data_IF_215750270187
#
_entry.id   IF_215750270187
#
_cell.length_a   1.000
_cell.length_b   1.000
_cell.length_c   1.000
_cell.angle_alpha   90.00
_cell.angle_beta   90.00
_cell.angle_gamma   90.00
#
_symmetry.space_group_name_H-M   'P 1'
#
loop_
_entity.id
_entity.type
_entity.pdbx_description
1 polymer ?
#
# COMPACT_ATOMS: atom_id res chain seq x y z
N UNK A 1 29.70 32.87 -57.58
CA UNK A 1 29.97 31.59 -57.02
C UNK A 1 30.27 31.53 -55.35
N UNK A 2 29.72 32.73 -54.82
CA UNK A 2 30.05 33.01 -53.37
C UNK A 2 29.08 33.07 -52.52
N UNK A 3 27.74 33.08 -53.17
CA UNK A 3 26.47 33.18 -52.39
C UNK A 3 25.79 32.04 -51.57
N UNK A 4 26.11 30.65 -52.22
CA UNK A 4 25.43 29.07 -52.03
C UNK A 4 25.95 28.92 -50.43
N UNK A 5 27.35 29.31 -50.47
CA UNK A 5 27.80 28.69 -48.99
C UNK A 5 27.34 29.47 -47.69
N UNK A 6 26.91 30.97 -47.95
CA UNK A 6 26.46 31.96 -46.98
C UNK A 6 24.86 31.44 -46.76
N UNK A 7 24.22 30.40 -47.68
CA UNK A 7 22.92 30.58 -47.97
C UNK A 7 22.47 29.32 -47.23
N UNK A 8 23.49 27.99 -47.92
CA UNK A 8 23.43 26.40 -46.95
C UNK A 8 23.63 27.11 -44.92
N UNK A 9 24.53 27.53 -44.99
CA UNK A 9 24.91 28.24 -43.62
C UNK A 9 23.58 28.83 -42.45
N UNK A 10 23.23 29.77 -43.32
CA UNK A 10 21.71 30.36 -42.90
C UNK A 10 21.03 28.87 -42.40
N UNK A 11 20.42 28.29 -43.18
CA UNK A 11 19.48 27.23 -43.75
C UNK A 11 19.68 26.32 -42.30
N UNK A 12 21.11 26.02 -41.95
CA UNK A 12 21.65 25.10 -41.59
C UNK A 12 21.31 25.65 -40.06
N UNK A 13 21.97 26.96 -39.87
CA UNK A 13 21.84 27.40 -38.39
C UNK A 13 20.02 27.90 -38.15
N UNK A 14 19.02 28.23 -39.12
CA UNK A 14 17.66 27.82 -39.13
C UNK A 14 16.67 26.63 -38.36
N UNK A 15 17.69 25.36 -38.98
CA UNK A 15 17.15 24.35 -38.79
C UNK A 15 17.52 23.65 -37.07
N UNK A 16 18.92 24.23 -36.49
CA UNK A 16 19.40 24.11 -35.47
C UNK A 16 18.50 24.97 -34.02
N UNK A 17 18.03 26.10 -34.94
CA UNK A 17 17.61 26.80 -34.19
C UNK A 17 16.35 26.16 -33.72
N UNK A 18 15.37 25.31 -34.84
CA UNK A 18 13.79 25.71 -34.62
C UNK A 18 13.79 24.05 -33.82
N UNK A 19 15.12 23.21 -34.56
CA UNK A 19 15.38 21.98 -33.66
C UNK A 19 14.99 22.11 -32.17
N UNK A 20 15.93 23.31 -31.52
CA UNK A 20 15.88 23.65 -29.87
C UNK A 20 14.83 23.98 -29.69
N UNK A 21 13.85 24.85 -30.70
CA UNK A 21 12.38 25.74 -30.36
C UNK A 21 11.35 24.20 -29.96
N UNK A 22 11.56 22.90 -30.65
CA UNK A 22 10.72 21.58 -30.74
C UNK A 22 11.10 20.85 -29.56
N UNK A 23 9.92 19.94 -29.09
CA UNK A 23 9.76 19.34 -28.08
C UNK A 23 8.57 19.77 -26.94
N UNK A 24 8.81 19.15 -25.65
CA UNK A 24 8.03 19.48 -24.33
C UNK A 24 8.71 20.79 -23.94
N UNK A 25 7.58 22.15 -23.88
CA UNK A 25 7.83 23.18 -22.73
C UNK A 25 8.57 22.92 -21.31
N UNK A 26 9.71 23.15 -21.40
CA UNK A 26 9.86 22.83 -19.70
C UNK A 26 8.25 23.86 -18.67
N UNK A 27 7.99 22.66 -18.01
CA UNK A 27 6.86 23.51 -16.72
C UNK A 27 8.10 23.64 -15.58
N UNK A 28 7.93 25.30 -15.82
CA UNK A 28 8.45 26.20 -14.61
C UNK A 28 7.29 26.42 -13.70
N UNK A 29 7.78 25.98 -12.58
CA UNK A 29 6.55 26.18 -11.40
C UNK A 29 6.44 27.45 -10.79
N UNK A 30 5.91 27.86 -10.21
CA UNK A 30 6.02 29.12 -9.25
C UNK A 30 6.76 29.00 -7.98
N UNK A 31 7.77 30.00 -7.31
CA UNK A 31 8.49 29.63 -6.24
C UNK A 31 7.34 29.44 -4.86
N UNK A 32 6.08 30.13 -4.61
CA UNK A 32 5.20 29.94 -4.10
C UNK A 32 4.51 28.12 -3.75
N UNK A 33 4.15 27.51 -5.10
CA UNK A 33 4.08 26.14 -5.23
C UNK A 33 5.33 25.53 -5.02
N UNK A 34 6.88 25.87 -5.00
CA UNK A 34 7.68 24.70 -4.48
C UNK A 34 7.79 25.05 -3.34
N UNK A 35 7.36 26.14 -2.38
CA UNK A 35 7.48 26.41 -1.04
C UNK A 35 6.03 25.85 -0.21
N UNK A 36 4.95 25.34 -0.72
CA UNK A 36 4.39 25.16 -0.45
C UNK A 36 3.85 23.18 -0.61
N UNK A 37 4.38 22.93 -1.78
CA UNK A 37 5.36 20.84 -1.81
C UNK A 37 6.15 21.08 -0.68
N UNK A 38 7.60 21.62 -0.88
CA UNK A 38 8.45 21.56 0.20
C UNK A 38 7.86 21.47 2.13
N UNK A 39 6.68 22.24 2.50
CA UNK A 39 5.65 22.23 3.35
C UNK A 39 5.60 21.04 3.86
N UNK A 40 4.58 20.59 2.93
CA UNK A 40 4.27 19.57 2.98
C UNK A 40 5.40 18.26 2.68
N UNK A 41 5.96 18.44 2.23
CA UNK A 41 7.07 16.94 2.44
C UNK A 41 7.68 16.99 3.96
N UNK A 42 7.91 18.36 4.42
CA UNK A 42 8.66 18.11 5.61
C UNK A 42 7.02 17.56 6.76
N UNK A 43 6.10 17.69 6.14
CA UNK A 43 4.97 17.01 7.31
C UNK A 43 4.64 15.02 6.48
N UNK A 44 5.67 15.19 5.89
CA UNK A 44 5.75 13.40 5.28
C UNK A 44 4.67 13.12 4.15
N UNK A 45 4.48 14.05 3.63
CA UNK A 45 3.81 13.78 2.12
C UNK A 45 4.42 13.38 1.53
N UNK A 46 3.53 12.21 0.58
CA UNK A 46 4.00 11.70 -0.76
C UNK A 46 3.87 12.73 -1.97
N UNK A 47 4.53 12.53 -2.82
CA UNK A 47 4.46 13.75 -4.39
C UNK A 47 3.08 13.05 -4.74
N UNK A 48 3.08 11.80 -4.91
CA UNK A 48 1.58 10.89 -4.82
C UNK A 48 -0.01 12.31 -4.27
N UNK A 49 0.08 11.91 -2.73
CA UNK A 49 -0.49 12.80 -2.08
C UNK A 49 -1.04 14.01 -2.16
N UNK A 50 0.45 14.54 -2.30
CA UNK A 50 0.93 16.33 -2.71
C UNK A 50 -0.21 16.41 -4.17
N UNK A 51 0.17 15.89 -4.82
CA UNK A 51 -0.71 15.85 -6.28
C UNK A 51 -1.98 15.68 -6.06
N UNK A 52 -2.67 14.39 -5.69
CA UNK A 52 -3.68 14.22 -5.53
C UNK A 52 -4.64 15.49 -4.44
N UNK A 53 -4.17 16.01 -3.58
CA UNK A 53 -5.05 17.09 -3.05
C UNK A 53 -4.83 18.07 -3.76
N UNK A 54 -4.01 18.64 -4.57
CA UNK A 54 -3.72 19.87 -5.60
C UNK A 54 -4.85 19.80 -6.41
N UNK A 55 -5.26 18.73 -6.88
CA UNK A 55 -6.07 18.38 -7.80
C UNK A 55 -7.78 18.20 -6.72
N UNK A 56 -7.42 17.58 -5.96
CA UNK A 56 -9.25 18.05 -5.00
C UNK A 56 -9.30 19.32 -4.94
N UNK A 57 -8.42 20.37 -4.30
CA UNK A 57 -8.33 21.91 -4.17
C UNK A 57 -8.70 22.53 -5.09
N UNK A 58 -8.55 22.02 -6.35
CA UNK A 58 -9.01 22.74 -7.34
C UNK A 58 -8.30 23.48 -7.90
N UNK A 59 -6.94 23.92 -7.09
CA UNK A 59 -5.26 24.59 -7.63
C UNK A 59 -5.52 24.98 -8.81
N UNK A 60 -4.75 26.41 -9.18
CA UNK A 60 -4.82 26.72 -10.56
C UNK A 60 -3.65 26.29 -11.04
N UNK A 61 -2.32 26.42 -10.00
CA UNK A 61 -1.07 25.56 -10.66
C UNK A 61 -1.00 24.46 -9.54
N UNK A 62 -1.41 23.13 -11.00
CA UNK A 62 -1.18 21.79 -10.86
C UNK A 62 -0.70 20.95 -11.50
N UNK A 63 0.55 20.45 -10.91
CA UNK A 63 1.07 19.53 -11.86
C UNK A 63 0.55 17.93 -11.56
N UNK A 64 0.88 16.83 -12.31
CA UNK A 64 0.51 15.72 -12.21
C UNK A 64 1.54 14.78 -11.71
N UNK A 65 1.53 13.93 -10.87
CA UNK A 65 2.81 13.36 -9.90
C UNK A 65 3.83 12.58 -10.72
N UNK A 66 3.34 12.20 -12.22
CA UNK A 66 4.68 12.09 -12.98
C UNK A 66 5.84 12.84 -13.13
N UNK A 67 5.15 14.69 -13.34
CA UNK A 67 5.89 15.61 -13.51
C UNK A 67 6.49 15.86 -12.09
N UNK A 68 6.23 15.81 -10.38
CA UNK A 68 6.79 16.20 -9.50
C UNK A 68 7.96 15.15 -9.85
N UNK A 69 7.38 13.92 -9.84
CA UNK A 69 9.28 12.69 -9.56
C UNK A 69 9.62 13.32 -10.56
N UNK A 70 9.54 14.03 -11.41
CA UNK A 70 10.58 14.37 -12.39
C UNK A 70 11.50 15.14 -12.33
N UNK A 71 10.92 16.17 -12.25
CA UNK A 71 10.90 17.61 -11.17
C UNK A 71 12.32 17.57 -9.85
N UNK A 72 11.95 16.09 -9.10
CA UNK A 72 12.81 15.36 -7.85
C UNK A 72 14.24 14.94 -8.97
N UNK A 73 13.92 14.48 -9.80
CA UNK A 73 15.15 14.22 -10.33
C UNK A 73 16.03 15.15 -11.14
N UNK A 74 15.38 16.05 -11.66
CA UNK A 74 16.03 17.51 -11.51
C UNK A 74 16.72 18.39 -11.13
N UNK A 75 16.48 17.85 -9.73
CA UNK A 75 16.82 18.88 -8.44
C UNK A 75 15.88 19.75 -8.17
N UNK A 76 14.72 20.27 -8.59
CA UNK A 76 14.18 21.49 -8.67
C UNK A 76 12.89 21.03 -6.70
N UNK A 77 12.55 19.84 -6.64
CA UNK A 77 12.20 19.69 -5.40
C UNK A 77 13.29 18.63 -4.75
N UNK A 78 13.71 18.75 -3.54
CA UNK A 78 15.10 18.08 -2.67
C UNK A 78 14.42 16.49 -2.59
N UNK A 79 14.95 15.55 -3.71
CA UNK A 79 15.26 14.37 -2.93
C UNK A 79 15.10 13.45 -1.62
N UNK A 80 16.26 14.71 -0.66
CA UNK A 80 16.01 13.89 0.19
C UNK A 80 15.10 13.77 1.05
N UNK A 81 13.96 14.72 1.10
CA UNK A 81 13.02 14.59 1.89
C UNK A 81 11.51 13.82 1.21
N UNK A 82 12.18 12.53 0.41
CA UNK A 82 11.46 11.65 -0.50
C UNK A 82 11.65 10.32 0.36
N UNK A 83 10.34 9.55 0.16
CA UNK A 83 11.06 8.31 0.97
C UNK A 83 11.73 7.21 0.00
N UNK A 84 12.48 6.93 0.57
CA UNK A 84 13.45 5.77 -0.57
C UNK A 84 13.96 7.44 -1.57
N UNK A 85 14.36 8.19 -1.22
CA UNK A 85 15.28 9.53 -2.20
C UNK A 85 14.83 9.09 -3.48
N UNK A 86 13.78 9.18 -2.97
CA UNK A 86 12.63 9.27 -4.78
C UNK A 86 12.70 8.19 -5.91
N UNK A 87 13.71 7.05 -5.27
CA UNK A 87 13.93 5.56 -5.79
C UNK A 87 12.32 4.55 -5.75
N UNK A 88 12.46 3.94 -7.10
CA UNK A 88 11.37 3.21 -7.39
C UNK A 88 11.75 1.85 -6.44
N UNK A 89 11.09 1.17 -5.40
CA UNK A 89 11.14 0.29 -5.32
C UNK A 89 11.44 -0.96 -6.37
N UNK A 90 12.27 -1.62 -6.92
CA UNK A 90 12.76 -2.89 -7.24
C UNK A 90 11.47 -3.64 -6.94
N UNK A 91 10.43 -4.53 -7.73
CA UNK A 91 10.07 -5.52 -7.66
C UNK A 91 10.69 -6.55 -6.87
N UNK A 92 10.33 -6.72 -5.81
CA UNK A 92 11.26 -7.80 -5.30
C UNK A 92 10.86 -9.19 -6.03
N UNK A 93 11.39 -10.00 -5.69
CA UNK A 93 11.38 -11.69 -6.44
C UNK A 93 9.69 -11.97 -5.89
N UNK A 94 8.99 -12.14 -7.17
CA UNK A 94 7.97 -13.00 -7.44
C UNK A 94 8.07 -14.05 -5.46
N UNK A 95 7.17 -13.74 -4.83
CA UNK A 95 7.48 -14.32 -3.87
C UNK A 95 6.68 -15.60 -4.12
N UNK A 96 7.27 -16.80 -4.06
CA UNK A 96 6.60 -18.23 -4.37
C UNK A 96 6.56 -18.23 -3.10
N UNK A 97 4.90 -17.96 -2.59
CA UNK A 97 4.32 -18.72 -1.35
C UNK A 97 3.83 -19.79 -1.71
N UNK A 98 4.68 -20.81 -1.16
CA UNK A 98 3.97 -22.04 -0.69
C UNK A 98 2.71 -22.57 -0.77
N UNK A 99 1.80 -22.96 -2.09
CA UNK A 99 0.13 -23.06 -1.55
C UNK A 99 0.53 -24.55 -0.27
N UNK A 100 0.24 -23.60 0.83
CA UNK A 100 -0.67 -24.64 2.15
C UNK A 100 -2.32 -24.55 1.63
N UNK A 101 -2.94 -25.37 1.41
CA UNK A 101 -3.65 -25.62 0.76
C UNK A 101 -4.80 -26.18 1.91
N UNK A 102 -4.15 -26.24 2.97
CA UNK A 102 -5.05 -26.59 4.20
C UNK A 102 -6.38 -25.62 5.01
N UNK A 103 -7.20 -25.52 5.21
CA UNK A 103 -8.07 -24.60 5.45
C UNK A 103 -9.30 -24.70 4.58
N UNK A 104 -10.21 -24.18 5.09
CA UNK A 104 -11.45 -23.54 4.37
C UNK A 104 -11.03 -22.45 3.86
N UNK A 105 -11.81 -21.95 2.48
CA UNK A 105 -11.93 -20.60 1.86
C UNK A 105 -13.16 -19.91 2.11
N UNK A 106 -12.65 -18.53 2.20
CA UNK A 106 -13.76 -17.56 1.80
C UNK A 106 -14.75 -17.91 1.28
N UNK A 107 -14.57 -17.96 -0.25
CA UNK A 107 -16.16 -18.93 -0.47
C UNK A 107 -16.91 -19.52 -0.05
N UNK A 108 -16.32 -20.63 0.66
CA UNK A 108 -17.12 -21.77 1.91
C UNK A 108 -17.93 -20.73 2.99
N UNK A 109 -16.69 -19.52 3.49
CA UNK A 109 -17.70 -18.43 4.45
C UNK A 109 -18.58 -18.04 3.92
N UNK A 110 -18.60 -17.19 2.76
CA UNK A 110 -19.69 -16.37 1.67
C UNK A 110 -21.22 -17.24 1.76
N UNK A 111 -20.90 -19.04 1.26
CA UNK A 111 -22.10 -19.68 1.28
C UNK A 111 -22.92 -19.42 2.97
N UNK A 112 -21.58 -19.83 3.94
CA UNK A 112 -22.58 -19.60 5.55
C UNK A 112 -23.51 -18.60 5.63
N UNK A 113 -22.21 -17.83 5.57
CA UNK A 113 -22.75 -15.72 6.05
C UNK A 113 -22.72 -15.01 4.82
N UNK A 114 -23.68 -14.95 4.04
CA UNK A 114 -23.23 -14.22 2.70
C UNK A 114 -23.63 -12.65 3.14
N UNK A 115 -22.37 -11.96 2.95
CA UNK A 115 -22.03 -10.78 3.40
C UNK A 115 -22.61 -9.74 2.46
N UNK A 116 -23.69 -9.25 2.72
CA UNK A 116 -24.60 -8.12 1.56
C UNK A 116 -24.47 -6.99 2.59
N UNK A 117 -23.83 -6.40 1.58
CA UNK A 117 -23.41 -4.59 2.11
C UNK A 117 -24.13 -4.16 2.76
N UNK A 118 -25.81 -4.72 3.27
CA UNK A 118 -26.63 -4.00 4.04
C UNK A 118 -26.96 -4.58 5.55
N UNK A 119 -26.18 -5.98 5.50
CA UNK A 119 -26.38 -7.13 7.03
C UNK A 119 -24.81 -7.41 7.49
N UNK A 120 -24.22 -6.21 7.33
CA UNK A 120 -23.25 -7.01 8.12
C UNK A 120 -23.24 -7.48 9.81
N UNK A 121 -23.44 -8.36 9.79
CA UNK A 121 -23.28 -9.25 11.17
C UNK A 121 -22.34 -9.24 11.53
N UNK A 122 -22.15 -9.06 13.47
CA UNK A 122 -20.96 -9.13 14.08
C UNK A 122 -20.33 -10.11 14.19
N UNK A 123 -19.35 -10.48 14.32
CA UNK A 123 -18.29 -11.47 15.14
C UNK A 123 -17.39 -12.18 14.08
N UNK A 124 -17.57 -11.34 12.96
CA UNK A 124 -16.58 -11.91 11.73
C UNK A 124 -15.38 -10.87 11.63
N UNK A 125 -14.40 -11.48 11.98
CA UNK A 125 -12.90 -11.29 12.17
C UNK A 125 -12.13 -11.49 11.22
N UNK A 126 -11.39 -10.37 10.67
CA UNK A 126 -9.97 -10.62 9.91
C UNK A 126 -8.99 -10.36 10.29
N UNK A 127 -7.92 -11.47 10.27
CA UNK A 127 -6.82 -11.17 11.35
C UNK A 127 -5.32 -11.59 10.23
N UNK A 128 -4.59 -10.72 10.53
CA UNK A 128 -2.99 -10.56 10.17
C UNK A 128 -1.64 -10.63 11.20
N UNK A 129 -0.82 -10.26 10.26
CA UNK A 129 0.05 -10.22 11.25
C UNK A 129 1.19 -8.93 10.68
N UNK A 130 1.61 -7.63 11.86
CA UNK A 130 2.33 -7.62 11.62
C UNK A 130 3.67 -7.62 12.15
N UNK A 131 4.95 -7.65 11.74
CA UNK A 131 6.28 -8.49 12.03
C UNK A 131 7.24 -6.95 12.09
N UNK A 132 7.53 -7.08 13.23
CA UNK A 132 8.69 -6.05 13.82
C UNK A 132 10.09 -6.16 13.13
N UNK A 133 11.04 -5.33 13.49
CA UNK A 133 12.16 -5.00 13.04
C UNK A 133 13.14 -6.51 13.35
N UNK A 134 13.77 -6.37 12.68
CA UNK A 134 14.63 -7.94 12.48
C UNK A 134 13.37 -9.47 12.51
N UNK A 135 12.12 -9.39 12.37
CA UNK A 135 11.60 -10.34 12.10
C UNK A 135 11.06 -11.49 13.42
N UNK A 136 11.83 -10.61 14.24
CA UNK A 136 11.81 -10.97 15.93
C UNK A 136 10.72 -11.06 16.15
N UNK A 137 9.92 -10.53 16.46
CA UNK A 137 7.93 -9.79 17.27
C UNK A 137 7.13 -9.79 15.93
N UNK A 138 6.14 -9.73 16.11
CA UNK A 138 5.04 -9.28 15.56
C UNK A 138 3.62 -9.47 16.57
N UNK A 139 2.81 -8.60 15.84
CA UNK A 139 1.32 -8.50 16.14
C UNK A 139 0.49 -8.87 15.48
N UNK A 140 -0.53 -9.67 16.08
CA UNK A 140 -1.26 -10.67 15.50
C UNK A 140 -2.21 -9.38 15.72
N UNK A 141 -3.01 -8.54 14.49
CA UNK A 141 -4.11 -7.99 14.10
C UNK A 141 -5.46 -8.44 13.88
N UNK A 142 -6.71 -8.23 14.43
CA UNK A 142 -7.82 -9.00 14.19
C UNK A 142 -8.67 -8.03 14.43
N UNK A 143 -9.42 -7.55 13.12
CA UNK A 143 -10.07 -6.34 12.64
C UNK A 143 -11.67 -7.07 12.87
N UNK A 144 -12.53 -6.71 13.81
CA UNK A 144 -14.00 -7.36 13.45
C UNK A 144 -14.67 -6.27 12.39
N UNK A 145 -15.28 -6.91 11.50
CA UNK A 145 -15.58 -6.62 10.00
C UNK A 145 -17.07 -5.21 10.44
N UNK A 146 -17.61 -5.52 11.02
CA UNK A 146 -18.90 -4.27 10.91
C UNK A 146 -18.67 -3.23 11.96
N UNK A 147 -18.05 -3.43 13.34
CA UNK A 147 -17.39 -2.01 14.02
C UNK A 147 -16.49 -1.86 13.55
N UNK A 148 -15.34 -2.09 12.78
CA UNK A 148 -13.81 -1.98 12.96
C UNK A 148 -13.07 -2.07 14.07
N UNK A 149 -13.79 -2.73 15.07
CA UNK A 149 -12.78 -2.93 16.03
C UNK A 149 -11.48 -3.80 16.08
N UNK A 150 -10.58 -2.96 16.73
CA UNK A 150 -9.34 -3.73 16.45
C UNK A 150 -8.72 -4.45 17.87
N UNK A 151 -8.46 -5.84 17.21
CA UNK A 151 -7.52 -6.42 18.44
C UNK A 151 -6.25 -6.51 18.48
N UNK A 152 -5.76 -5.87 19.06
CA UNK A 152 -3.83 -6.09 19.04
C UNK A 152 -3.35 -7.39 19.92
N UNK A 153 -2.87 -8.46 19.82
CA UNK A 153 -1.92 -9.25 20.45
C UNK A 153 -0.64 -9.59 20.09
N UNK A 154 0.03 -9.49 21.41
CA UNK A 154 1.70 -9.58 21.19
C UNK A 154 2.48 -11.13 20.56
N UNK A 155 2.76 -11.35 19.44
CA UNK A 155 3.64 -12.61 19.46
C UNK A 155 4.85 -12.53 18.42
N UNK A 156 5.18 -13.69 18.27
CA UNK A 156 6.22 -13.93 17.23
C UNK A 156 5.78 -14.34 15.69
N UNK A 157 6.65 -14.61 15.26
CA UNK A 157 6.44 -15.21 13.67
C UNK A 157 6.36 -16.96 13.68
N UNK A 158 6.13 -17.57 15.30
CA UNK A 158 6.23 -19.02 15.27
C UNK A 158 4.57 -19.04 15.34
N UNK A 159 3.91 -20.28 14.66
CA UNK A 159 2.93 -20.36 14.89
C UNK A 159 2.20 -20.57 16.00
N UNK A 160 2.96 -21.43 16.61
CA UNK A 160 2.64 -21.61 18.23
C UNK A 160 2.30 -20.60 18.93
N UNK A 161 3.42 -19.36 19.10
CA UNK A 161 3.25 -18.04 19.49
C UNK A 161 1.78 -17.11 19.52
N UNK A 162 1.70 -17.04 17.87
CA UNK A 162 0.75 -16.80 17.30
C UNK A 162 -0.80 -17.30 18.04
N UNK A 163 -0.79 -18.82 17.83
CA UNK A 163 -1.69 -19.44 17.99
C UNK A 163 -2.30 -19.47 19.81
N UNK A 164 -1.08 -19.27 20.43
CA UNK A 164 -1.41 -19.05 22.07
C UNK A 164 -2.01 -17.82 22.00
N UNK A 165 -1.56 -16.75 21.35
CA UNK A 165 -1.88 -15.45 21.52
C UNK A 165 -3.33 -15.08 21.37
N UNK A 166 -4.08 -16.14 20.41
CA UNK A 166 -5.32 -15.73 20.13
C UNK A 166 -6.40 -16.60 20.88
N UNK A 167 -5.68 -17.94 21.24
CA UNK A 167 -6.41 -18.52 22.07
C UNK A 167 -6.42 -17.75 23.45
N UNK A 168 -5.49 -17.36 23.97
CA UNK A 168 -5.50 -16.29 25.80
C UNK A 168 -6.34 -15.65 25.00
N UNK A 169 -6.74 -15.28 24.07
CA UNK A 169 -7.74 -13.50 23.98
C UNK A 169 -9.00 -14.67 23.95
N UNK A 170 -9.26 -15.00 23.18
CA UNK A 170 -10.48 -15.82 23.39
C UNK A 170 -10.98 -16.36 24.81
N UNK A 171 -10.36 -17.10 25.77
CA UNK A 171 -10.30 -17.55 26.93
C UNK A 171 -10.98 -16.46 27.69
N UNK A 172 -10.68 -14.88 27.36
CA UNK A 172 -11.27 -14.10 28.08
C UNK A 172 -12.22 -13.52 27.58
N UNK A 173 -12.94 -14.00 26.54
CA UNK A 173 -14.64 -13.19 26.27
C UNK A 173 -15.47 -14.48 26.33
N UNK A 174 -16.26 -14.11 27.49
CA UNK A 174 -17.11 -14.91 28.18
C UNK A 174 -18.32 -15.02 27.18
N UNK A 175 -18.65 -13.80 26.13
CA UNK A 175 -19.51 -14.11 25.42
C UNK A 175 -19.42 -14.76 24.41
N UNK A 176 -19.66 -15.65 23.57
CA UNK A 176 -19.01 -15.98 22.73
C UNK A 176 -20.07 -15.34 21.31
N UNK A 177 -19.17 -14.20 21.12
CA UNK A 177 -20.00 -13.54 20.01
C UNK A 177 -19.06 -13.25 18.26
N UNK A 178 -17.87 -14.40 18.75
CA UNK A 178 -16.78 -14.38 17.62
C UNK A 178 -17.28 -15.64 16.58
N UNK A 179 -18.08 -15.78 15.32
CA UNK A 179 -18.26 -16.61 14.65
C UNK A 179 -17.10 -17.27 13.83
N UNK A 180 -16.57 -16.15 13.34
CA UNK A 180 -15.35 -16.66 11.69
C UNK A 180 -14.41 -15.59 12.42
N UNK A 181 -13.20 -16.65 11.58
CA UNK A 181 -11.87 -15.70 11.59
C UNK A 181 -11.46 -15.90 10.23
N UNK A 182 -11.15 -15.20 9.35
CA UNK A 182 -10.14 -15.11 8.05
C UNK A 182 -8.82 -14.92 8.46
N UNK A 183 -8.16 -15.58 7.97
CA UNK A 183 -6.56 -15.15 7.48
C UNK A 183 -6.30 -15.35 6.38
N UNK A 184 -4.76 -14.95 6.06
CA UNK A 184 -4.54 -14.97 5.02
C UNK A 184 -3.72 -16.02 5.09
N UNK A 185 -2.62 -16.54 3.50
CA UNK A 185 -2.50 -18.24 3.99
C UNK A 185 -1.12 -18.54 4.43
N UNK A 186 -0.44 -17.51 5.33
CA UNK A 186 0.79 -17.33 5.56
C UNK A 186 0.73 -18.65 6.87
N UNK A 187 1.88 -19.11 6.68
CA UNK A 187 2.28 -19.74 7.47
C UNK A 187 2.23 -19.98 9.14
N UNK A 188 2.69 -18.60 9.64
CA UNK A 188 1.80 -18.44 11.14
C UNK A 188 0.57 -18.95 11.30
N UNK A 189 -0.35 -18.83 10.60
CA UNK A 189 -1.74 -19.58 10.96
C UNK A 189 -1.73 -20.92 10.71
N UNK A 190 -0.80 -21.67 10.19
CA UNK A 190 -0.78 -23.23 10.47
C UNK A 190 -1.42 -24.28 11.62
N UNK A 191 -1.15 -23.83 12.79
CA UNK A 191 -2.36 -24.36 13.67
C UNK A 191 -3.34 -23.99 13.99
N UNK A 192 -4.12 -23.32 12.93
CA UNK A 192 -5.91 -22.75 12.93
C UNK A 192 -6.67 -23.82 13.49
N UNK A 193 -6.33 -25.09 13.33
CA UNK A 193 -7.43 -26.01 13.86
C UNK A 193 -7.55 -25.81 15.26
N UNK A 194 -6.34 -25.41 16.39
CA UNK A 194 -6.26 -25.47 17.41
C UNK A 194 -7.06 -23.95 18.13
N UNK A 195 -7.28 -23.11 16.95
CA UNK A 195 -8.02 -22.02 17.52
C UNK A 195 -8.86 -22.47 17.22
N UNK A 196 -9.78 -22.85 15.64
CA UNK A 196 -10.93 -23.71 15.72
C UNK A 196 -11.98 -23.99 16.57
N UNK A 197 -11.31 -25.16 16.85
CA UNK A 197 -11.18 -26.03 18.10
C UNK A 197 -11.78 -25.16 19.61
N UNK A 198 -11.10 -24.14 19.75
CA UNK A 198 -10.91 -23.40 21.22
C UNK A 198 -12.29 -22.60 21.76
N UNK A 199 -13.80 -22.50 20.88
CA UNK A 199 -14.30 -22.23 21.05
C UNK A 199 -15.78 -22.45 20.42
N UNK A 200 -16.56 -23.47 20.83
CA UNK A 200 -17.69 -24.17 19.96
C UNK A 200 -18.38 -23.01 19.15
N UNK A 201 -18.72 -23.37 17.87
CA UNK A 201 -19.61 -22.46 16.75
C UNK A 201 -18.54 -21.34 16.13
N UNK A 202 -17.25 -21.33 16.52
CA UNK A 202 -16.06 -20.77 16.07
C UNK A 202 -16.06 -21.29 14.75
N UNK A 203 -15.42 -20.50 13.84
CA UNK A 203 -14.80 -21.17 12.15
C UNK A 203 -14.06 -20.65 11.95
N UNK A 204 -12.61 -21.17 11.16
CA UNK A 204 -11.63 -20.51 10.81
C UNK A 204 -11.30 -20.48 9.19
N UNK A 205 -11.06 -19.61 8.33
CA UNK A 205 -11.41 -19.65 7.14
C UNK A 205 -9.92 -18.74 6.72
N UNK A 206 -9.50 -19.37 5.07
CA UNK A 206 -8.69 -18.48 4.62
C UNK A 206 -8.95 -17.67 3.55
N UNK A 207 -8.17 -17.22 2.95
CA UNK A 207 -8.52 -15.62 1.84
C UNK A 207 -7.93 -16.71 0.69
N UNK A 208 -8.63 -16.67 -0.78
CA UNK A 208 -8.22 -17.16 -1.78
C UNK A 208 -7.12 -17.21 -2.50
N UNK A 209 -6.06 -17.31 -3.24
CA UNK A 209 -5.86 -17.32 -4.59
C UNK A 209 -6.51 -16.20 -5.29
N UNK A 210 -6.10 -15.35 -5.67
CA UNK A 210 -6.74 -14.70 -6.78
C UNK A 210 -5.85 -14.78 -7.90
#
# INVERSE_FOLDING_TARGET
>A
EFSTGKTVMLIYENYISNKKKCGRKVIELSESYLRAINEKLDMDWSLDAISGRNKLDKLEERVCTSTLYRLAKKGIIDCKKLRRLGKRKKNGQIEKRGKNNTGKTIHERNEVYPLSSENIEYGHFEGDTIVGEKRQSAIVTLVEKATKCIVLLKASRKSDVVTNSINKWLEKIELNPIKTITFDRGKEFSKWLEIEDKKEGLKVYFAGDE
#
